data_IF_106640726601
#
_entry.id   IF_106640726601
#
_cell.length_a   1.000
_cell.length_b   1.000
_cell.length_c   1.000
_cell.angle_alpha   90.00
_cell.angle_beta   90.00
_cell.angle_gamma   90.00
#
_symmetry.space_group_name_H-M   'P 1'
#
loop_
_entity.id
_entity.type
_entity.pdbx_description
1 polymer ?
#
# COMPACT_ATOMS: atom_id res chain seq x y z
N UNK A 1 14.66 -45.20 -64.99
CA UNK A 1 15.83 -44.61 -64.56
C UNK A 1 15.78 -43.63 -63.65
N UNK A 2 16.19 -43.44 -62.63
CA UNK A 2 17.40 -42.82 -62.22
C UNK A 2 17.99 -41.48 -62.89
N UNK A 3 18.23 -40.72 -62.28
CA UNK A 3 18.11 -40.32 -60.72
C UNK A 3 17.87 -38.76 -60.76
N UNK A 4 18.68 -37.58 -59.52
CA UNK A 4 18.71 -38.15 -58.58
C UNK A 4 19.45 -36.88 -57.84
N UNK A 5 19.72 -36.59 -56.06
CA UNK A 5 20.29 -35.51 -55.70
C UNK A 5 19.98 -33.92 -55.88
N UNK A 6 19.86 -33.31 -54.23
CA UNK A 6 19.90 -31.93 -54.11
C UNK A 6 19.13 -30.85 -54.60
N UNK A 7 18.53 -30.22 -53.45
CA UNK A 7 18.95 -29.91 -52.38
C UNK A 7 18.97 -28.45 -51.80
N UNK A 8 17.88 -27.86 -50.74
CA UNK A 8 18.10 -26.60 -50.78
C UNK A 8 16.66 -26.43 -49.81
N UNK A 9 17.06 -25.92 -48.05
CA UNK A 9 15.85 -25.87 -47.22
C UNK A 9 15.75 -23.96 -47.47
N UNK A 10 14.68 -23.44 -47.62
CA UNK A 10 13.91 -22.37 -47.76
C UNK A 10 12.96 -22.10 -46.75
N UNK A 11 13.78 -21.95 -45.64
CA UNK A 11 12.91 -21.09 -44.03
C UNK A 11 12.76 -19.96 -44.65
N UNK A 12 11.74 -18.98 -44.35
CA UNK A 12 11.89 -17.91 -44.71
C UNK A 12 10.10 -17.06 -44.75
N UNK A 13 10.72 -16.12 -43.94
CA UNK A 13 9.85 -15.07 -43.65
C UNK A 13 8.80 -15.01 -42.80
N UNK A 14 8.88 -15.44 -41.66
CA UNK A 14 7.75 -15.30 -40.71
C UNK A 14 8.42 -13.77 -39.89
N UNK A 15 7.56 -12.63 -39.91
CA UNK A 15 8.21 -11.21 -39.40
C UNK A 15 7.18 -10.94 -38.00
N UNK A 16 8.47 -11.22 -36.70
CA UNK A 16 8.30 -10.49 -35.56
C UNK A 16 7.20 -9.88 -34.92
N UNK A 17 6.46 -10.46 -34.17
CA UNK A 17 5.59 -9.75 -33.09
C UNK A 17 5.89 -10.30 -31.91
N UNK A 18 5.55 -9.14 -30.99
CA UNK A 18 5.23 -9.30 -29.43
C UNK A 18 7.61 -9.63 -28.67
N UNK A 19 7.88 -8.46 -28.49
CA UNK A 19 9.27 -8.02 -27.81
C UNK A 19 8.75 -7.21 -26.63
N UNK A 20 7.67 -7.13 -25.94
CA UNK A 20 7.45 -7.17 -24.73
C UNK A 20 8.28 -7.01 -23.33
N UNK A 21 9.52 -6.11 -23.26
CA UNK A 21 10.25 -6.37 -21.78
C UNK A 21 9.54 -6.17 -20.60
N UNK A 22 8.73 -7.68 -20.57
CA UNK A 22 8.07 -7.13 -19.19
C UNK A 22 8.69 -7.98 -17.91
N UNK A 23 9.29 -7.47 -17.01
CA UNK A 23 10.40 -8.05 -16.30
C UNK A 23 9.45 -8.07 -14.77
N UNK A 24 8.33 -9.03 -15.15
CA UNK A 24 7.05 -9.69 -14.36
C UNK A 24 7.45 -10.23 -13.06
N UNK A 25 8.06 -9.93 -12.17
CA UNK A 25 8.17 -11.30 -10.97
C UNK A 25 7.27 -12.29 -10.54
N UNK A 26 8.27 -13.34 -10.42
CA UNK A 26 7.14 -14.63 -10.29
C UNK A 26 5.81 -15.13 -9.52
N UNK A 27 5.42 -13.76 -8.53
CA UNK A 27 4.47 -13.45 -7.70
C UNK A 27 3.24 -12.58 -8.39
N UNK A 28 3.81 -11.20 -9.47
CA UNK A 28 3.01 -10.49 -10.64
C UNK A 28 2.17 -11.41 -11.90
N UNK A 29 2.67 -12.51 -12.08
CA UNK A 29 2.45 -14.05 -13.05
C UNK A 29 1.29 -14.77 -12.54
N UNK A 30 1.02 -14.96 -11.01
CA UNK A 30 0.35 -15.63 -10.71
C UNK A 30 -1.01 -14.88 -9.92
N UNK A 31 -0.62 -13.41 -9.46
CA UNK A 31 -2.09 -12.99 -9.35
C UNK A 31 -2.33 -12.43 -10.40
N UNK A 32 -3.58 -12.43 -10.66
CA UNK A 32 -4.73 -12.10 -11.51
C UNK A 32 -4.68 -10.81 -11.96
N UNK A 33 -3.91 -9.89 -12.18
CA UNK A 33 -3.83 -8.42 -12.28
C UNK A 33 -4.24 -8.03 -13.69
N UNK A 34 -4.79 -6.66 -12.81
CA UNK A 34 -6.14 -5.78 -13.66
C UNK A 34 -5.41 -4.86 -13.89
N UNK A 35 -4.53 -4.05 -13.98
CA UNK A 35 -3.94 -2.48 -13.79
C UNK A 35 -2.35 -2.76 -13.44
N UNK A 36 -1.51 -2.35 -14.22
CA UNK A 36 0.21 -2.38 -13.50
C UNK A 36 0.82 -1.30 -14.16
N UNK A 37 1.53 -0.12 -13.71
CA UNK A 37 3.20 0.80 -14.10
C UNK A 37 3.51 0.52 -13.26
N UNK A 38 5.05 0.04 -14.49
CA UNK A 38 6.10 0.58 -13.54
C UNK A 38 6.98 1.77 -13.91
N UNK A 39 6.38 2.88 -14.91
CA UNK A 39 6.78 3.84 -15.09
C UNK A 39 8.25 4.03 -15.70
N UNK A 40 8.47 2.85 -16.18
CA UNK A 40 9.39 2.75 -17.39
C UNK A 40 9.47 3.41 -18.31
N UNK A 41 8.32 3.71 -19.14
CA UNK A 41 8.00 4.39 -20.46
C UNK A 41 7.62 6.10 -19.88
N UNK A 42 7.41 6.81 -21.01
CA UNK A 42 7.81 8.36 -20.69
C UNK A 42 6.48 8.95 -20.37
N UNK A 43 6.81 10.01 -19.93
CA UNK A 43 5.17 10.90 -19.31
C UNK A 43 4.23 11.02 -20.02
N UNK A 44 3.99 11.15 -21.66
CA UNK A 44 2.78 11.02 -22.40
C UNK A 44 2.35 9.87 -22.60
N UNK A 45 2.52 8.83 -22.45
CA UNK A 45 2.54 7.30 -22.38
C UNK A 45 1.80 6.88 -21.03
N UNK A 46 2.83 7.00 -20.11
CA UNK A 46 2.20 6.97 -18.74
C UNK A 46 0.65 8.05 -18.08
N UNK A 47 0.70 9.21 -18.76
CA UNK A 47 -0.32 10.36 -18.67
C UNK A 47 -1.71 8.97 -19.19
N UNK A 48 -1.51 8.84 -20.31
CA UNK A 48 -2.18 8.54 -21.48
C UNK A 48 -2.82 6.68 -21.19
N UNK A 49 -2.27 6.14 -20.35
CA UNK A 49 -2.33 4.82 -19.80
C UNK A 49 -2.86 4.75 -18.92
N UNK A 50 -3.34 5.83 -17.59
CA UNK A 50 -3.84 6.18 -16.70
C UNK A 50 -5.17 6.12 -17.26
N UNK A 51 -5.14 7.53 -18.09
CA UNK A 51 -6.21 7.96 -18.85
C UNK A 51 -6.58 9.63 -18.53
N UNK A 52 -6.90 9.63 -17.09
CA UNK A 52 -6.83 10.68 -16.31
C UNK A 52 -5.83 11.01 -15.67
N UNK A 53 -4.71 12.51 -16.15
CA UNK A 53 -3.63 13.17 -15.42
C UNK A 53 -3.49 14.30 -15.37
N UNK A 54 -3.15 14.91 -14.22
CA UNK A 54 -2.82 16.92 -13.85
C UNK A 54 -1.38 17.40 -14.40
N UNK A 55 -1.12 18.40 -14.02
CA UNK A 55 0.59 18.97 -14.20
C UNK A 55 1.17 18.43 -13.10
N UNK A 56 2.66 18.96 -13.34
CA UNK A 56 3.26 18.12 -12.47
C UNK A 56 4.14 16.35 -11.97
N UNK A 57 3.48 16.39 -12.66
CA UNK A 57 4.24 14.48 -13.15
C UNK A 57 5.76 14.85 -13.34
N UNK A 58 6.30 13.95 -13.16
CA UNK A 58 8.13 13.89 -13.99
C UNK A 58 8.48 12.65 -13.45
N UNK A 59 9.05 12.38 -14.00
CA UNK A 59 10.50 10.73 -13.32
C UNK A 59 11.53 11.02 -13.16
N UNK A 60 12.19 10.54 -12.24
CA UNK A 60 13.47 10.59 -11.52
C UNK A 60 14.30 9.34 -11.12
N UNK A 61 15.37 9.24 -11.35
CA UNK A 61 16.14 7.62 -11.43
C UNK A 61 16.50 6.90 -9.99
N UNK A 62 15.77 7.73 -8.99
CA UNK A 62 15.42 7.15 -7.25
C UNK A 62 14.37 6.31 -7.29
N UNK A 63 14.84 4.96 -7.00
CA UNK A 63 13.72 3.87 -7.44
C UNK A 63 13.81 2.85 -6.16
N UNK A 64 12.84 2.10 -6.01
CA UNK A 64 12.85 0.69 -4.54
C UNK A 64 14.31 0.00 -4.71
N UNK A 65 14.75 -0.25 -3.84
CA UNK A 65 16.29 -1.29 -4.23
C UNK A 65 15.66 -2.57 -4.48
N UNK A 66 14.38 -2.98 -4.58
CA UNK A 66 13.94 -4.11 -5.14
C UNK A 66 13.08 -4.58 -6.35
N UNK A 67 13.25 -2.86 -6.92
CA UNK A 67 12.70 -2.62 -8.14
C UNK A 67 13.44 -3.32 -9.10
N UNK A 68 12.80 -3.86 -10.32
CA UNK A 68 13.03 -4.08 -11.95
C UNK A 68 13.41 -2.81 -12.59
N UNK A 69 12.73 -1.67 -12.13
CA UNK A 69 13.25 -0.57 -13.07
C UNK A 69 14.33 0.24 -12.82
N UNK A 70 13.89 1.72 -13.53
CA UNK A 70 15.32 2.47 -13.45
C UNK A 70 14.36 3.92 -12.99
N UNK A 71 13.62 4.36 -13.43
CA UNK A 71 12.45 5.44 -13.00
C UNK A 71 11.70 5.06 -12.04
N UNK A 72 11.34 6.41 -11.08
CA UNK A 72 10.46 6.34 -10.53
C UNK A 72 9.44 7.32 -10.62
N UNK A 73 7.93 7.10 -10.86
CA UNK A 73 7.38 8.69 -11.00
C UNK A 73 7.47 9.62 -9.98
N UNK A 74 7.06 10.99 -10.10
CA UNK A 74 7.34 12.17 -9.24
C UNK A 74 6.08 13.11 -9.09
N UNK A 75 5.29 12.97 -8.12
CA UNK A 75 3.98 13.73 -7.95
C UNK A 75 4.42 15.18 -6.93
N UNK A 76 4.69 16.58 -8.04
CA UNK A 76 4.38 17.64 -7.24
C UNK A 76 3.92 18.48 -7.61
N UNK A 77 2.76 18.96 -6.75
CA UNK A 77 1.35 19.61 -6.89
C UNK A 77 1.29 20.84 -6.20
N UNK A 78 2.65 21.74 -5.75
CA UNK A 78 2.47 23.10 -5.20
C UNK A 78 1.23 23.35 -3.87
N UNK A 79 1.94 24.32 -3.39
CA UNK A 79 0.66 24.37 -2.38
C UNK A 79 -0.33 25.18 -3.34
N UNK A 80 -1.63 24.86 -2.67
CA UNK A 80 -3.08 25.10 -3.51
C UNK A 80 -3.30 24.08 -4.55
N UNK A 81 -2.46 23.26 -5.04
CA UNK A 81 -2.20 22.32 -6.51
C UNK A 81 -2.32 21.48 -6.82
N UNK A 82 -2.70 20.45 -7.19
CA UNK A 82 -2.82 19.02 -7.32
C UNK A 82 -2.16 18.56 -8.84
N UNK A 83 -1.66 17.32 -8.15
CA UNK A 83 -0.90 16.22 -9.27
C UNK A 83 -1.05 15.01 -9.16
N UNK A 84 -1.70 14.35 -10.17
CA UNK A 84 -2.37 13.27 -10.08
C UNK A 84 -2.36 12.14 -11.46
N UNK A 85 -2.61 11.50 -11.10
CA UNK A 85 -2.72 10.20 -12.37
C UNK A 85 -4.08 9.33 -11.90
N UNK A 86 -4.97 9.32 -12.25
CA UNK A 86 -6.47 8.26 -12.22
C UNK A 86 -6.25 6.96 -13.22
N UNK A 87 -6.88 6.05 -13.02
CA UNK A 87 -7.09 4.75 -14.23
C UNK A 87 -8.56 4.56 -13.49
N UNK A 88 -9.05 4.32 -14.53
CA UNK A 88 -10.60 4.09 -14.88
C UNK A 88 -10.13 2.24 -15.07
N UNK A 89 -10.84 1.65 -14.22
CA UNK A 89 -10.57 -0.09 -14.26
C UNK A 89 -11.54 -0.55 -15.20
N UNK A 90 -11.26 -1.57 -15.87
CA UNK A 90 -12.38 -2.28 -16.38
C UNK A 90 -13.51 -3.26 -16.66
N UNK A 91 -14.18 -3.32 -15.32
CA UNK A 91 -14.85 -3.73 -14.55
C UNK A 91 -15.22 -3.08 -12.92
N UNK A 92 -16.26 -3.40 -13.00
CA UNK A 92 -16.91 -3.29 -11.85
C UNK A 92 -16.47 -4.58 -10.45
N UNK A 93 -15.62 -4.54 -10.00
CA UNK A 93 -14.83 -5.97 -8.89
C UNK A 93 -15.62 -5.44 -7.62
N UNK A 94 -15.83 -6.78 -7.15
CA UNK A 94 -16.22 -6.69 -5.59
C UNK A 94 -14.82 -6.75 -5.08
N UNK A 95 -14.02 -7.27 -5.26
CA UNK A 95 -12.38 -7.18 -4.38
C UNK A 95 -11.12 -6.79 -5.12
N UNK A 96 -10.52 -6.49 -4.75
CA UNK A 96 -8.88 -5.98 -5.25
C UNK A 96 -8.16 -5.52 -4.29
N UNK A 97 -6.56 -5.79 -4.93
CA UNK A 97 -5.66 -5.57 -3.91
C UNK A 97 -4.78 -4.63 -4.78
N UNK A 98 -4.33 -3.43 -4.32
CA UNK A 98 -3.89 -2.53 -4.56
C UNK A 98 -2.43 -2.56 -3.67
N UNK A 99 -1.13 -2.68 -4.34
CA UNK A 99 -0.12 -2.63 -4.28
C UNK A 99 1.11 -1.19 -4.99
N UNK A 100 1.47 -0.63 -4.56
CA UNK A 100 2.51 0.05 -4.49
C UNK A 100 3.25 0.67 -3.67
N UNK A 101 4.90 1.00 -4.60
CA UNK A 101 5.67 1.79 -3.62
C UNK A 101 5.53 2.97 -3.21
N UNK A 102 6.02 3.64 -2.46
CA UNK A 102 6.08 5.22 -2.02
C UNK A 102 7.17 5.79 -1.34
N UNK A 103 7.30 6.92 -1.30
CA UNK A 103 8.39 7.68 -0.64
C UNK A 103 8.10 9.15 -0.26
N UNK A 104 8.12 9.72 0.66
CA UNK A 104 7.83 11.22 0.73
C UNK A 104 8.74 12.22 1.03
N UNK A 105 8.80 13.64 0.31
CA UNK A 105 9.82 14.51 0.88
C UNK A 105 9.66 14.87 2.01
N UNK A 106 9.94 14.18 3.28
CA UNK A 106 9.24 15.07 4.54
C UNK A 106 7.99 14.85 5.13
N UNK A 107 7.20 15.84 5.39
CA UNK A 107 5.71 15.34 6.45
C UNK A 107 4.74 16.54 6.30
N UNK A 108 5.17 17.66 5.23
CA UNK A 108 4.33 18.65 5.11
C UNK A 108 3.50 18.44 3.78
N UNK A 109 1.97 17.36 4.12
CA UNK A 109 1.56 17.03 3.15
C UNK A 109 0.21 17.10 3.16
N UNK A 110 -1.09 17.41 2.87
CA UNK A 110 -2.81 17.15 2.52
C UNK A 110 -2.62 16.18 1.67
N UNK A 111 -4.46 15.42 1.63
CA UNK A 111 -4.65 14.63 1.22
C UNK A 111 -3.71 13.47 -0.45
N UNK A 112 -2.55 13.31 0.53
CA UNK A 112 -1.33 12.86 -0.54
C UNK A 112 -0.92 11.14 -0.27
N UNK A 113 -1.43 10.05 -0.98
CA UNK A 113 -1.29 9.31 -1.47
C UNK A 113 -1.65 8.11 -2.58
N UNK A 114 -2.23 6.83 -2.09
CA UNK A 114 -2.67 6.24 -3.32
C UNK A 114 -4.31 5.45 -2.82
N UNK A 115 -5.42 5.76 -3.93
CA UNK A 115 -6.60 5.59 -3.43
C UNK A 115 -6.92 4.30 -4.19
N UNK A 116 -8.03 3.69 -4.04
CA UNK A 116 -8.82 3.05 -4.45
C UNK A 116 -10.55 3.24 -4.07
N UNK A 117 -11.15 3.00 -5.53
CA UNK A 117 -12.70 3.22 -5.44
C UNK A 117 -13.50 2.69 -6.24
N UNK A 118 -14.65 3.18 -6.30
CA UNK A 118 -15.92 2.85 -7.25
C UNK A 118 -16.56 3.84 -7.09
N UNK A 119 -17.22 4.05 -8.62
CA UNK A 119 -18.23 5.18 -8.79
C UNK A 119 -19.57 4.25 -9.19
N UNK A 120 -21.07 4.76 -9.68
CA UNK A 120 -21.84 4.54 -10.02
C UNK A 120 -22.37 5.39 -9.95
N UNK A 121 -22.66 5.77 -11.50
CA UNK A 121 -22.39 5.19 -12.62
C UNK A 121 -20.85 5.42 -12.21
N UNK A 122 -20.03 4.96 -13.07
CA UNK A 122 -18.32 4.61 -13.68
C UNK A 122 -18.13 5.88 -14.26
N UNK A 123 -16.82 6.48 -14.14
CA UNK A 123 -16.11 7.96 -14.72
C UNK A 123 -14.93 7.54 -15.16
N UNK A 124 -14.75 7.65 -16.33
CA UNK A 124 -12.88 8.02 -17.29
C UNK A 124 -12.31 9.01 -16.39
N UNK A 125 -12.77 9.75 -15.02
CA UNK A 125 -12.23 11.17 -14.75
C UNK A 125 -12.54 10.80 -12.98
N UNK A 126 -11.71 11.28 -11.85
CA UNK A 126 -11.86 11.05 -10.50
C UNK A 126 -13.15 12.35 -10.65
N UNK A 127 -13.79 11.83 -9.21
CA UNK A 127 -14.85 12.75 -9.11
C UNK A 127 -14.65 13.32 -7.18
N UNK A 128 -14.94 14.77 -7.32
CA UNK A 128 -15.03 15.03 -6.38
C UNK A 128 -15.75 15.01 -4.64
N UNK A 129 -15.19 14.21 -4.28
CA UNK A 129 -16.17 13.60 -2.95
C UNK A 129 -16.10 14.13 -1.44
N UNK A 130 -15.23 15.16 -1.68
CA UNK A 130 -15.04 15.53 0.01
C UNK A 130 -16.12 16.43 0.47
N UNK A 131 -16.42 15.63 2.24
CA UNK A 131 -17.92 15.97 2.74
C UNK A 131 -18.76 14.59 2.02
N UNK A 132 -18.76 13.41 1.48
CA UNK A 132 -19.73 12.84 1.14
C UNK A 132 -19.84 11.92 1.76
N UNK A 133 -21.02 11.21 2.14
CA UNK A 133 -21.42 10.02 2.74
C UNK A 133 -21.52 8.62 1.49
N UNK A 134 -20.74 8.19 0.76
CA UNK A 134 -20.84 6.80 -0.21
C UNK A 134 -22.44 7.33 -1.20
N UNK A 135 -22.85 8.19 -0.97
CA UNK A 135 -24.07 9.08 -1.62
C UNK A 135 -24.21 9.95 -1.95
N UNK A 136 -24.54 10.41 -2.92
CA UNK A 136 -24.58 12.01 -3.88
C UNK A 136 -26.42 12.07 -3.93
N UNK A 137 -26.44 13.65 -3.99
CA UNK A 137 -28.19 14.50 -4.09
C UNK A 137 -28.80 13.83 -5.27
N UNK A 138 -28.18 13.53 -6.16
CA UNK A 138 -28.50 13.05 -7.43
C UNK A 138 -29.18 11.45 -7.06
N UNK A 139 -28.48 10.99 -6.38
CA UNK A 139 -28.19 9.20 -5.99
C UNK A 139 -27.17 8.70 -7.01
N UNK A 140 -26.27 9.23 -7.22
CA UNK A 140 -25.24 7.95 -7.84
C UNK A 140 -24.48 7.98 -6.43
N UNK A 141 -23.77 6.78 -6.23
CA UNK A 141 -23.32 6.11 -5.42
C UNK A 141 -21.48 6.16 -5.62
N UNK A 142 -20.82 6.16 -4.49
CA UNK A 142 -19.83 6.02 -3.95
C UNK A 142 -18.96 5.31 -3.27
N UNK A 143 -17.92 4.27 -3.58
CA UNK A 143 -16.68 4.48 -2.16
C UNK A 143 -15.85 4.86 -2.29
N UNK A 144 -14.98 5.72 -1.52
CA UNK A 144 -13.80 5.96 -1.59
C UNK A 144 -12.69 5.02 -0.89
N UNK A 145 -11.72 4.68 -0.40
CA UNK A 145 -10.61 4.19 0.36
C UNK A 145 -8.91 4.86 0.20
N UNK A 146 -8.59 5.31 0.53
CA UNK A 146 -6.79 5.84 0.62
C UNK A 146 -6.54 5.21 1.74
N UNK A 147 -4.65 4.85 1.71
CA UNK A 147 -3.59 5.42 2.61
C UNK A 147 -3.44 6.88 2.39
N UNK A 148 -3.17 7.72 3.05
CA UNK A 148 -2.38 8.96 2.61
C UNK A 148 -1.93 10.04 3.53
N UNK A 149 -1.41 11.14 3.83
CA UNK A 149 -1.63 11.90 4.66
C UNK A 149 -2.77 12.63 5.15
N UNK A 150 -3.86 13.01 5.68
CA UNK A 150 -5.02 13.56 6.00
C UNK A 150 -4.93 15.04 6.43
N UNK A 151 -3.93 14.21 7.76
CA UNK A 151 -3.94 15.16 9.09
C UNK A 151 -2.65 15.07 10.00
N UNK A 152 -1.91 15.61 10.12
CA UNK A 152 -1.08 15.53 11.10
C UNK A 152 0.65 14.77 10.98
N UNK A 153 0.73 14.51 9.85
CA UNK A 153 2.50 13.86 9.58
C UNK A 153 2.34 12.67 9.88
N UNK A 154 1.15 11.71 9.65
CA UNK A 154 1.15 10.14 9.66
C UNK A 154 0.86 9.65 8.61
N UNK A 155 0.26 8.59 7.88
CA UNK A 155 -0.27 7.89 7.45
C UNK A 155 -1.26 6.97 7.97
N UNK A 156 -2.53 7.44 7.43
CA UNK A 156 -4.00 6.86 7.92
C UNK A 156 -4.89 6.29 6.59
N UNK A 157 -6.32 6.29 7.11
CA UNK A 157 -7.11 5.94 5.83
C UNK A 157 -7.57 7.23 5.82
N UNK A 158 -8.33 7.47 4.87
CA UNK A 158 -9.36 8.49 4.56
C UNK A 158 -10.33 7.88 4.12
N UNK A 159 -11.67 7.49 4.53
CA UNK A 159 -12.33 6.53 4.06
C UNK A 159 -13.74 7.10 3.88
N UNK A 160 -14.78 7.38 2.51
CA UNK A 160 -16.03 7.84 2.33
C UNK A 160 -16.56 6.36 1.87
N UNK A 161 -17.95 6.13 2.48
CA UNK A 161 -18.58 4.88 2.30
C UNK A 161 -20.22 5.62 2.91
N UNK A 162 -21.17 5.00 2.46
CA UNK A 162 -22.48 4.97 3.02
C UNK A 162 -23.02 4.85 4.41
N UNK A 163 -22.24 4.04 4.93
CA UNK A 163 -22.67 3.36 6.38
C UNK A 163 -21.40 4.10 7.50
N UNK A 164 -20.66 5.61 7.07
CA UNK A 164 -20.22 5.72 7.88
C UNK A 164 -20.61 6.78 8.93
N UNK A 165 -19.87 6.21 10.47
CA UNK A 165 -19.87 7.03 12.11
C UNK A 165 -19.68 8.20 11.82
N UNK A 166 -20.36 8.54 13.23
CA UNK A 166 -19.64 10.07 13.64
C UNK A 166 -20.43 10.82 13.16
N UNK A 167 -20.44 12.88 13.70
CA UNK A 167 -21.19 13.47 13.23
C UNK A 167 -20.65 14.36 11.82
N UNK A 168 -21.54 14.90 11.15
CA UNK A 168 -20.94 15.64 10.18
C UNK A 168 -20.12 16.97 11.01
N UNK A 169 -19.49 17.23 10.03
CA UNK A 169 -18.78 18.46 10.67
C UNK A 169 -18.96 19.73 9.25
N UNK A 170 -19.67 20.71 9.74
CA UNK A 170 -20.63 21.97 9.02
C UNK A 170 -21.96 21.51 8.18
N UNK A 171 -22.38 19.89 8.55
CA UNK A 171 -23.08 18.79 7.48
C UNK A 171 -22.60 18.28 6.74
N UNK A 172 -21.03 18.63 6.41
CA UNK A 172 -20.46 17.68 5.61
C UNK A 172 -19.74 16.14 6.40
N UNK A 173 -19.85 15.05 5.48
CA UNK A 173 -18.66 14.32 6.05
C UNK A 173 -17.81 14.10 4.77
N UNK A 174 -16.59 14.24 6.25
CA UNK A 174 -15.27 14.27 5.84
C UNK A 174 -14.88 12.49 5.98
N UNK A 175 -14.16 12.03 4.96
CA UNK A 175 -13.38 10.76 5.24
C UNK A 175 -12.74 10.20 6.70
N UNK A 176 -13.51 9.04 7.08
CA UNK A 176 -12.97 8.19 8.68
C UNK A 176 -11.26 7.61 8.33
N UNK A 177 -10.91 8.25 9.20
CA UNK A 177 -9.04 7.40 9.67
C UNK A 177 -9.47 6.31 11.01
N UNK A 178 -9.00 5.49 10.48
CA UNK A 178 -8.84 4.23 11.05
C UNK A 178 -7.66 3.79 11.72
N UNK A 179 -6.50 4.21 11.21
CA UNK A 179 -4.95 3.89 12.21
C UNK A 179 -4.24 4.41 13.23
N UNK A 180 -5.01 5.53 13.48
CA UNK A 180 -4.87 6.89 13.94
C UNK A 180 -3.58 6.41 15.44
N UNK A 181 -4.39 5.10 16.23
CA UNK A 181 -3.87 4.72 17.22
C UNK A 181 -2.66 3.75 17.40
N UNK A 182 -2.13 3.66 15.62
CA UNK A 182 -1.05 3.18 15.46
C UNK A 182 0.26 3.80 14.93
N UNK A 183 0.13 5.43 14.91
CA UNK A 183 0.39 6.31 14.21
C UNK A 183 2.05 6.09 13.79
N UNK A 184 1.76 5.40 12.08
CA UNK A 184 2.30 5.12 11.38
C UNK A 184 3.36 6.31 10.90
N UNK A 185 4.46 6.52 11.00
CA UNK A 185 4.99 7.42 10.82
C UNK A 185 5.21 7.62 9.11
N UNK A 186 5.02 9.21 8.32
CA UNK A 186 5.18 9.34 6.78
C UNK A 186 6.76 8.27 6.59
N UNK A 187 6.37 7.61 5.30
CA UNK A 187 7.91 6.80 5.07
C UNK A 187 8.66 7.70 4.17
N UNK A 188 10.08 8.47 4.61
CA UNK A 188 10.56 9.47 3.59
C UNK A 188 12.21 8.04 3.19
N UNK A 189 11.45 6.87 3.13
CA UNK A 189 12.34 5.99 2.97
C UNK A 189 11.14 5.04 1.48
N UNK A 190 11.51 4.00 0.70
CA UNK A 190 10.72 3.79 -0.14
C UNK A 190 10.06 2.09 0.96
N UNK A 191 8.69 2.42 0.67
CA UNK A 191 7.60 1.90 1.31
C UNK A 191 6.87 1.43 0.38
N UNK A 192 7.00 0.06 0.42
CA UNK A 192 6.12 -1.17 -0.39
C UNK A 192 4.54 -1.11 0.53
N UNK A 193 3.18 -0.35 0.15
CA UNK A 193 2.01 -0.54 0.78
C UNK A 193 1.08 -1.05 -0.26
N UNK A 194 0.27 -2.24 0.32
CA UNK A 194 -0.30 -2.52 -0.44
C UNK A 194 -1.89 -2.87 0.61
N UNK A 195 -3.14 -2.32 -0.21
CA UNK A 195 -4.23 -2.32 0.23
C UNK A 195 -4.81 -3.48 -0.39
N UNK A 196 -5.95 -4.06 0.54
CA UNK A 196 -6.81 -4.90 0.11
C UNK A 196 -8.35 -4.54 0.66
N UNK A 197 -9.41 -4.25 -0.06
CA UNK A 197 -10.98 -4.08 -0.33
C UNK A 197 -12.38 -4.72 -1.05
N UNK A 198 -12.84 -5.74 0.35
CA UNK A 198 -13.67 -6.39 -0.28
C UNK A 198 -14.96 -5.29 0.01
N UNK A 199 -15.76 -5.13 -1.08
CA UNK A 199 -17.18 -4.92 -0.69
C UNK A 199 -18.07 -5.81 -0.23
N UNK A 200 -19.28 -5.07 0.80
CA UNK A 200 -20.37 -6.41 0.89
C UNK A 200 -20.76 -6.73 -0.01
N UNK A 201 -21.29 -8.02 0.47
CA UNK A 201 -22.50 -8.99 -0.43
C UNK A 201 -23.44 -9.85 0.89
N UNK A 202 -24.71 -9.50 0.62
CA UNK A 202 -25.62 -8.79 -0.58
C UNK A 202 -25.25 -7.04 0.73
N UNK A 203 -26.24 -6.47 -0.62
CA UNK A 203 -25.72 -4.89 -0.23
C UNK A 203 -26.45 -4.41 1.18
N UNK A 204 -27.23 -5.52 1.70
CA UNK A 204 -27.90 -5.32 3.04
C UNK A 204 -26.75 -5.99 4.65
N UNK A 205 -25.31 -6.34 4.16
CA UNK A 205 -24.69 -7.16 5.20
C UNK A 205 -23.33 -5.93 4.88
N UNK A 206 -23.31 -6.19 6.24
CA UNK A 206 -21.88 -4.95 7.54
C UNK A 206 -20.92 -5.82 6.93
N UNK A 207 -20.47 -6.88 5.76
CA UNK A 207 -19.60 -8.08 6.01
C UNK A 207 -18.41 -7.33 5.53
N UNK A 208 -18.03 -5.96 4.26
CA UNK A 208 -16.98 -5.72 4.15
C UNK A 208 -15.75 -5.83 4.75
N UNK A 209 -14.79 -5.57 3.81
CA UNK A 209 -13.50 -5.83 4.54
C UNK A 209 -12.29 -4.78 3.78
N UNK A 210 -11.52 -4.49 4.75
CA UNK A 210 -10.09 -3.56 4.28
C UNK A 210 -8.97 -4.04 5.01
N UNK A 211 -8.05 -4.55 4.24
CA UNK A 211 -6.87 -4.60 5.18
C UNK A 211 -5.60 -3.74 4.40
N UNK A 212 -4.35 -3.21 5.18
CA UNK A 212 -3.21 -2.54 4.66
C UNK A 212 -1.77 -3.32 5.37
N UNK A 213 -1.43 -3.60 4.48
CA UNK A 213 0.31 -4.22 4.84
C UNK A 213 1.24 -3.32 4.58
N UNK A 214 2.30 -3.09 5.16
CA UNK A 214 3.28 -2.16 4.69
C UNK A 214 4.57 -2.68 4.81
N UNK A 215 5.61 -3.31 3.87
CA UNK A 215 6.84 -3.62 3.84
C UNK A 215 6.59 -4.91 3.63
N UNK A 216 5.50 -6.01 3.56
CA UNK A 216 4.76 -7.30 3.39
C UNK A 216 4.05 -7.37 4.99
N UNK A 217 4.42 -6.49 5.74
CA UNK A 217 3.93 -7.14 7.18
C UNK A 217 2.38 -6.40 7.42
N UNK A 218 1.43 -7.05 8.14
CA UNK A 218 0.04 -6.65 8.06
C UNK A 218 -0.13 -6.21 9.39
N UNK A 219 -0.45 -4.44 9.33
CA UNK A 219 -0.59 -3.41 9.98
C UNK A 219 -1.90 -3.40 10.43
N UNK A 220 -3.03 -3.18 9.89
CA UNK A 220 -4.81 -3.81 10.24
C UNK A 220 -5.55 -4.86 9.30
N UNK A 221 -6.16 -4.98 9.92
CA UNK A 221 -7.47 -5.95 9.36
C UNK A 221 -8.55 -5.77 9.68
N UNK A 222 -9.36 -5.14 9.55
CA UNK A 222 -10.88 -4.57 9.65
C UNK A 222 -11.61 -5.38 8.76
N UNK A 223 -12.72 -6.58 9.53
CA UNK A 223 -13.65 -7.47 9.07
C UNK A 223 -14.19 -7.47 10.25
N UNK A 224 -15.89 -8.21 10.11
CA UNK A 224 -16.11 -8.53 11.35
C UNK A 224 -15.76 -9.58 12.37
N UNK A 225 -15.56 -8.84 13.12
CA UNK A 225 -14.51 -9.48 14.59
C UNK A 225 -13.74 -8.94 14.54
N UNK A 226 -12.63 -7.91 13.90
CA UNK A 226 -11.52 -7.30 14.33
C UNK A 226 -11.15 -5.97 13.43
N UNK A 227 -10.52 -4.81 14.03
CA UNK A 227 -10.00 -5.11 15.37
C UNK A 227 -11.25 -4.82 16.37
N UNK A 228 -10.23 -4.58 18.13
CA UNK A 228 -11.18 -4.31 18.67
C UNK A 228 -11.07 -2.81 19.06
N UNK A 229 -12.37 -1.89 19.28
CA UNK A 229 -12.11 -0.55 19.15
C UNK A 229 -13.69 -0.13 19.49
N UNK A 230 -13.72 0.85 19.05
CA UNK A 230 -15.14 2.03 19.26
C UNK A 230 -14.73 3.25 18.06
N UNK A 231 -16.15 3.70 17.78
CA UNK A 231 -16.14 4.85 16.55
C UNK A 231 -16.14 6.11 17.57
N UNK A 232 -15.46 7.05 17.63
CA UNK A 232 -15.53 8.63 18.59
C UNK A 232 -16.54 9.65 17.55
N UNK A 233 -16.82 10.35 18.44
CA UNK A 233 -17.44 11.76 17.97
C UNK A 233 -17.37 12.02 16.59
N UNK A 234 -15.90 11.93 15.98
CA UNK A 234 -16.03 12.98 14.58
C UNK A 234 -16.45 11.54 13.94
N UNK A 235 -16.29 10.15 14.40
CA UNK A 235 -16.59 8.81 13.61
C UNK A 235 -15.13 8.39 12.67
N UNK A 236 -13.97 8.46 13.65
CA UNK A 236 -13.04 7.63 13.14
C UNK A 236 -12.92 6.59 13.80
N UNK A 237 -12.28 5.67 14.05
CA UNK A 237 -12.00 4.33 14.68
C UNK A 237 -11.17 4.70 15.35
N UNK A 238 -11.41 3.85 16.71
CA UNK A 238 -10.21 4.27 17.67
C UNK A 238 -9.43 2.53 18.32
N UNK A 239 -8.60 1.85 17.96
CA UNK A 239 -8.39 0.86 18.23
C UNK A 239 -8.28 0.86 19.63
N UNK A 240 -8.53 -0.19 20.57
CA UNK A 240 -8.72 -0.21 21.82
C UNK A 240 -9.01 -1.82 22.46
N UNK A 241 -7.96 -2.04 23.14
CA UNK A 241 -8.13 -3.59 23.91
C UNK A 241 -9.26 -3.12 25.06
N UNK A 242 -10.18 -4.89 24.81
CA UNK A 242 -11.23 -4.78 25.95
C UNK A 242 -12.67 -4.21 25.63
N UNK A 243 -12.11 -3.01 24.43
CA UNK A 243 -13.57 -3.19 23.23
C UNK A 243 -14.17 -3.43 22.56
N UNK A 244 -15.28 -3.60 22.29
CA UNK A 244 -16.01 -4.53 21.35
C UNK A 244 -15.50 -4.61 19.97
N UNK A 245 -15.77 -5.69 19.37
CA UNK A 245 -15.36 -6.19 18.28
C UNK A 245 -15.39 -5.12 16.95
N UNK A 246 -14.81 -5.16 15.79
CA UNK A 246 -15.61 -4.28 14.90
C UNK A 246 -16.63 -5.07 14.08
N UNK A 247 -17.49 -4.09 13.71
CA UNK A 247 -18.39 -4.79 13.11
C UNK A 247 -18.55 -5.75 11.57
N UNK A 248 -17.29 -4.94 10.94
CA UNK A 248 -17.31 -5.09 9.41
C UNK A 248 -18.18 -4.12 8.44
N UNK A 249 -17.52 -3.92 7.17
CA UNK A 249 -17.81 -2.56 6.59
C UNK A 249 -19.77 -2.65 5.76
N UNK A 250 -20.17 -1.99 5.92
CA UNK A 250 -21.41 -2.06 4.50
C UNK A 250 -20.80 -0.83 3.52
N UNK A 251 -19.57 -1.20 2.85
CA UNK A 251 -19.42 -0.30 2.03
C UNK A 251 -20.29 0.25 1.01
N UNK A 252 -21.38 -0.26 0.48
CA UNK A 252 -22.65 -0.01 -0.75
C UNK A 252 -23.97 -0.51 -0.10
N UNK A 253 -24.79 0.00 -0.19
CA UNK A 253 -26.08 -0.47 -0.26
C UNK A 253 -27.08 -1.04 -1.66
N UNK A 254 -25.93 -0.69 -2.81
CA UNK A 254 -26.59 -1.23 -4.04
C UNK A 254 -25.32 -2.11 -4.91
N UNK A 255 -25.50 -3.43 -5.17
CA UNK A 255 -24.42 -4.08 -5.80
C UNK A 255 -23.94 -4.17 -7.37
N UNK A 256 -24.54 -2.66 -8.16
CA UNK A 256 -24.07 -1.97 -8.93
C UNK A 256 -22.66 -1.56 -8.71
N UNK A 257 -22.82 0.00 -7.57
CA UNK A 257 -21.62 -0.15 -7.40
C UNK A 257 -20.30 -1.05 -7.18
N UNK A 258 -18.97 -1.05 -7.63
CA UNK A 258 -17.96 -2.36 -7.22
C UNK A 258 -16.64 -1.01 -7.50
N UNK A 259 -15.56 -1.48 -6.71
CA UNK A 259 -14.36 -1.02 -7.28
C UNK A 259 -14.11 -1.16 -8.95
N UNK A 260 -13.84 0.43 -9.34
CA UNK A 260 -13.69 0.26 -10.29
C UNK A 260 -12.16 1.73 -11.01
N UNK A 261 -11.85 2.03 -10.17
CA UNK A 261 -10.77 3.24 -10.46
C UNK A 261 -9.53 2.74 -9.03
N UNK A 262 -8.51 3.10 -9.32
CA UNK A 262 -7.30 3.63 -8.63
C UNK A 262 -6.89 5.25 -9.03
N UNK A 263 -5.88 5.82 -7.99
CA UNK A 263 -5.64 6.88 -8.24
C UNK A 263 -3.98 7.08 -7.15
N UNK A 264 -3.63 7.55 -7.94
CA UNK A 264 -2.17 8.16 -7.09
C UNK A 264 -2.15 9.84 -7.17
N UNK A 265 -2.09 10.40 -6.14
CA UNK A 265 -2.59 12.48 -5.75
C UNK A 265 -1.51 13.16 -4.80
N UNK A 266 -0.48 13.79 -5.60
CA UNK A 266 -0.30 14.93 -4.70
C UNK A 266 -1.30 16.34 -4.64
N UNK A 267 -1.74 16.58 -3.55
CA UNK A 267 -2.47 17.69 -3.50
C UNK A 267 -2.48 18.65 -2.05
N UNK A 268 -2.69 20.10 -2.32
CA UNK A 268 -2.37 21.24 -1.48
C UNK A 268 -0.60 21.07 -0.80
N UNK A 269 0.19 20.89 -1.14
CA UNK A 269 1.55 20.14 -0.93
C UNK A 269 2.55 20.86 -1.62
N UNK A 270 3.70 21.86 -0.43
CA UNK A 270 4.96 21.94 -1.14
C UNK A 270 6.14 20.70 -1.46
N UNK A 271 5.72 19.70 -1.12
CA UNK A 271 6.88 18.44 -0.79
C UNK A 271 5.99 17.51 -1.98
N UNK A 272 7.64 16.53 -2.49
CA UNK A 272 7.39 15.54 -3.71
C UNK A 272 6.77 14.73 -2.93
N UNK A 273 6.21 13.68 -3.72
CA UNK A 273 5.92 12.14 -3.56
C UNK A 273 6.45 11.17 -4.75
N UNK A 274 6.85 10.06 -4.60
CA UNK A 274 7.42 9.06 -5.59
C UNK A 274 6.58 7.91 -5.07
N UNK A 275 6.49 7.82 -6.31
CA UNK A 275 5.24 5.95 -6.51
C UNK A 275 6.37 5.47 -7.63
N UNK A 276 6.20 4.32 -7.59
CA UNK A 276 6.37 3.12 -7.71
C UNK A 276 6.16 1.49 -7.78
N UNK A 277 6.43 0.42 -9.04
CA UNK A 277 6.47 -0.57 -9.09
C UNK A 277 4.71 -1.01 -8.37
N UNK A 278 3.62 -0.10 -9.52
CA UNK A 278 2.40 -0.26 -9.25
C UNK A 278 1.43 -1.37 -9.91
N UNK A 279 0.67 -2.19 -8.75
CA UNK A 279 -0.18 -3.41 -9.24
C UNK A 279 -1.50 -3.07 -8.53
N UNK A 280 -2.64 -3.54 -9.32
CA UNK A 280 -3.55 -4.05 -9.00
C UNK A 280 -3.87 -5.30 -9.51
N UNK A 281 -4.71 -6.06 -8.45
CA UNK A 281 -4.99 -7.40 -8.87
C UNK A 281 -5.89 -8.16 -8.47
N UNK A 282 -6.92 -8.86 -8.51
CA UNK A 282 -7.83 -9.40 -7.87
C UNK A 282 -7.72 -10.57 -6.20
N UNK A 283 -5.85 -10.77 -6.64
CA UNK A 283 -5.42 -12.08 -5.46
C UNK A 283 -4.22 -11.11 -4.77
N UNK A 284 -3.84 -11.09 -3.82
CA UNK A 284 -2.31 -11.00 -3.15
C UNK A 284 -1.64 -10.99 -3.91
N UNK A 285 -1.15 -9.80 -4.34
CA UNK A 285 0.40 -9.29 -4.65
C UNK A 285 1.26 -9.74 -3.94
N UNK A 286 1.99 -9.16 -2.88
CA UNK A 286 2.58 -9.14 -2.00
C UNK A 286 3.77 -7.66 -2.28
N UNK A 287 4.74 -7.37 -1.66
CA UNK A 287 5.86 -6.78 -2.09
C UNK A 287 6.98 -7.50 -2.98
N UNK A 288 7.77 -6.93 -3.41
CA UNK A 288 8.64 -7.43 -4.57
C UNK A 288 9.83 -8.13 -3.45
N UNK A 289 10.43 -9.00 -4.01
CA UNK A 289 11.61 -9.70 -2.77
C UNK A 289 12.74 -8.81 -2.96
N UNK A 290 13.13 -8.83 -1.71
CA UNK A 290 14.77 -7.81 -1.14
C UNK A 290 15.46 -8.39 -2.23
N UNK A 291 16.52 -7.34 -2.54
CA UNK A 291 17.48 -8.12 -3.65
C UNK A 291 18.50 -8.84 -2.68
N UNK A 292 18.43 -10.12 -3.43
CA UNK A 292 19.13 -11.32 -2.97
C UNK A 292 20.51 -10.67 -2.92
N UNK A 293 21.15 -10.45 -1.73
CA UNK A 293 22.60 -9.86 -1.65
C UNK A 293 22.95 -11.12 -1.78
N UNK A 294 23.76 -11.45 -3.26
CA UNK A 294 24.74 -12.17 -4.03
C UNK A 294 25.52 -12.82 -2.80
N UNK A 295 25.23 -14.14 -2.06
CA UNK A 295 26.11 -14.32 -1.21
C UNK A 295 27.45 -15.27 -1.91
N UNK A 296 28.48 -14.10 -1.37
CA UNK A 296 29.78 -14.43 -2.39
C UNK A 296 30.34 -15.76 -2.30
N UNK A 297 30.25 -16.15 -3.85
CA UNK A 297 30.91 -17.33 -4.50
C UNK A 297 32.76 -17.13 -3.71
N UNK A 298 33.39 -16.90 -2.46
CA UNK A 298 34.08 -16.38 -2.28
C UNK A 298 34.79 -16.73 -0.55
N UNK A 299 34.08 -17.87 -0.19
CA UNK A 299 34.40 -18.33 1.19
C UNK A 299 34.37 -20.02 1.38
N UNK A 300 35.35 -21.03 0.49
CA UNK A 300 35.10 -22.54 0.36
C UNK A 300 36.28 -22.92 -0.48
N UNK A 301 37.69 -22.61 -0.02
CA UNK A 301 38.94 -23.37 -0.29
C UNK A 301 39.66 -22.53 0.52
N UNK A 302 40.56 -24.03 0.99
CA UNK A 302 41.94 -23.89 2.56
C UNK A 302 40.73 -23.70 3.52
N UNK A 303 40.35 -24.52 4.36
CA UNK A 303 42.24 -25.30 4.69
C UNK A 303 41.63 -27.04 5.07
N UNK A 304 42.73 -27.67 4.21
CA UNK A 304 42.36 -29.16 4.52
C UNK A 304 43.90 -29.71 5.04
N UNK A 305 44.13 -30.10 5.93
CA UNK A 305 44.89 -30.05 6.49
C UNK A 305 45.60 -30.31 8.22
N UNK A 306 46.28 -31.84 8.68
CA UNK A 306 46.31 -31.83 10.16
C UNK A 306 45.07 -32.05 10.83
N UNK A 307 44.54 -33.46 10.52
CA UNK A 307 44.39 -34.33 11.73
C UNK A 307 45.15 -35.64 11.70
N UNK A 308 46.24 -35.06 12.82
CA UNK A 308 47.09 -36.51 13.20
C UNK A 308 47.43 -36.34 15.07
N UNK A 309 47.74 -37.33 15.85
CA UNK A 309 48.41 -37.33 16.97
C UNK A 309 47.33 -36.41 18.00
N UNK A 310 47.35 -36.47 19.42
CA UNK A 310 47.14 -38.40 19.85
C UNK A 310 46.19 -37.92 21.47
N UNK A 311 46.87 -39.29 22.04
CA UNK A 311 45.77 -39.21 23.13
C UNK A 311 46.78 -39.15 24.54
N UNK A 312 46.21 -38.26 25.18
CA UNK A 312 46.58 -38.42 26.57
C UNK A 312 46.08 -37.52 27.51
N UNK A 313 45.84 -37.27 28.32
CA UNK A 313 44.74 -38.15 29.37
C UNK A 313 44.61 -37.87 30.67
N UNK A 314 43.58 -38.59 31.67
CA UNK A 314 43.11 -38.53 33.29
C UNK A 314 42.81 -36.95 33.81
N UNK A 315 42.05 -36.66 34.24
CA UNK A 315 41.64 -35.50 35.28
C UNK A 315 40.25 -35.61 36.29
N UNK A 316 40.32 -35.49 37.44
CA UNK A 316 39.10 -34.91 38.25
C UNK A 316 39.21 -33.50 38.94
N UNK A 317 37.98 -32.85 38.78
CA UNK A 317 36.32 -33.66 39.87
C UNK A 317 36.11 -32.48 40.18
N UNK A 318 34.57 -32.30 40.63
CA UNK A 318 33.58 -31.90 41.31
C UNK A 318 33.57 -30.70 41.73
N UNK A 319 32.04 -30.38 41.98
CA UNK A 319 31.68 -28.73 42.88
C UNK A 319 31.60 -27.71 42.21
N UNK A 320 31.27 -26.48 42.98
CA UNK A 320 29.48 -26.87 43.30
C UNK A 320 29.04 -25.31 43.11
N UNK A 321 27.55 -25.38 43.63
CA UNK A 321 26.99 -23.94 44.31
C UNK A 321 27.49 -21.82 44.18
N UNK A 322 27.11 -21.39 43.69
CA UNK A 322 26.28 -20.18 44.38
C UNK A 322 25.62 -19.28 43.87
N UNK A 323 24.17 -18.98 44.62
CA UNK A 323 23.54 -17.93 44.57
C UNK A 323 23.46 -16.50 43.74
N UNK A 324 22.27 -16.26 43.22
CA UNK A 324 21.87 -14.76 43.00
C UNK A 324 21.97 -13.93 44.34
N UNK A 325 22.18 -13.00 44.19
CA UNK A 325 20.83 -12.52 44.96
C UNK A 325 20.19 -11.09 43.59
N UNK A 326 18.75 -10.30 43.90
CA UNK A 326 17.85 -9.83 43.31
C UNK A 326 17.90 -8.19 43.67
N UNK A 327 17.77 -6.77 43.68
CA UNK A 327 17.48 -6.19 44.05
C UNK A 327 16.54 -5.20 43.76
N UNK A 328 15.58 -5.12 44.79
CA UNK A 328 14.45 -3.80 43.89
C UNK A 328 14.88 -2.98 45.28
N UNK A 329 13.83 -1.66 45.27
CA UNK A 329 12.59 -1.08 43.94
C UNK A 329 12.66 0.17 44.46
N UNK A 330 11.48 0.75 43.32
CA UNK A 330 10.99 1.69 43.71
C UNK A 330 11.05 2.75 44.99
N UNK A 331 10.13 4.13 44.94
CA UNK A 331 9.65 5.01 43.60
C UNK A 331 10.02 6.36 44.35
N UNK A 332 9.28 7.29 43.31
CA UNK A 332 9.15 9.10 43.48
C UNK A 332 7.85 9.41 43.11
N UNK A 333 7.24 10.70 43.18
CA UNK A 333 6.01 11.18 42.87
C UNK A 333 6.04 12.45 43.00
N UNK A 334 5.90 13.27 41.70
CA UNK A 334 4.97 14.72 42.17
C UNK A 334 4.63 14.93 40.19
N UNK A 335 3.07 14.98 40.57
CA UNK A 335 2.09 15.89 40.56
C UNK A 335 2.50 17.38 39.71
N UNK A 336 1.09 17.51 38.79
CA UNK A 336 0.82 18.78 38.46
C UNK A 336 1.79 19.66 37.30
N UNK A 337 1.21 20.44 36.52
CA UNK A 337 -0.21 21.03 36.23
C UNK A 337 -0.60 21.91 34.83
N UNK A 338 -1.50 21.45 34.50
CA UNK A 338 -1.68 22.74 33.15
C UNK A 338 -2.01 24.31 33.83
N UNK A 339 -2.40 25.21 32.64
CA UNK A 339 -3.61 25.19 32.06
C UNK A 339 -2.37 25.51 30.08
N UNK A 340 -2.90 26.07 29.65
CA UNK A 340 -4.21 26.96 29.08
C UNK A 340 -4.21 26.60 27.29
N UNK A 341 -5.12 26.88 26.31
CA UNK A 341 -5.14 26.90 25.32
C UNK A 341 -5.09 27.85 24.31
N UNK A 342 -4.72 27.84 23.71
CA UNK A 342 -5.05 28.55 22.29
C UNK A 342 -4.01 29.55 21.29
N UNK A 343 -3.70 29.09 19.37
CA UNK A 343 -3.82 29.78 19.03
C UNK A 343 -3.79 29.14 17.74
N UNK A 344 -4.85 30.23 16.04
CA UNK A 344 -4.50 29.62 15.08
C UNK A 344 -3.85 30.27 14.08
N UNK A 345 -3.33 29.24 12.77
CA UNK A 345 -3.18 29.29 11.38
C UNK A 345 -3.74 28.16 10.60
#
# INVERSE_FOLDING_TARGET
MIGGLMGGIRCGWAWLYLAISVALTAREADALVVFSDDFESDVASISSGWGNASTGISLTTDVPSSSGGRKSLQLDAGLGGSALLYHPLPLNYSRLFYRYYVKYEGTEYHHTGGMIGGYDPPTPWPQGDAGLKGIRDNGDRLVTVSLEIPEANRLDFYNNWIDMQGATYQGLYYGRQLIQDLNIAVPNQWTCVELMVTLNTPATASNGELTVWINGDEVANFRSGTPTGYWDAAGDWRMRSGSPAFGGFRWRDTTSLGLNWVKLQNFDATTRVWFDDVVVATERIGCLPEPRCAASLGCGVILLAALARGRSGKGHASRELSKRPRIASQPLWSTSSGPDPGSSR
#
